data_IF_385161478809
#
_entry.id   IF_385161478809
#
_cell.length_a   1.000
_cell.length_b   1.000
_cell.length_c   1.000
_cell.angle_alpha   90.00
_cell.angle_beta   90.00
_cell.angle_gamma   90.00
#
_symmetry.space_group_name_H-M   'P 1'
#
loop_
_entity.id
_entity.type
_entity.pdbx_description
1 polymer ?
#
# COMPACT_ATOMS: atom_id res chain seq x y z
N UNK A 1 5.45 6.30 8.60
CA UNK A 1 4.93 7.42 9.82
C UNK A 1 4.67 7.02 11.41
N UNK A 2 4.98 7.66 12.42
CA UNK A 2 5.07 7.43 13.72
C UNK A 2 3.39 6.86 14.76
N UNK A 3 3.10 7.47 13.80
CA UNK A 3 1.63 7.33 14.95
C UNK A 3 0.24 6.89 13.95
N UNK A 4 -0.52 6.49 14.19
CA UNK A 4 -1.65 6.19 13.72
C UNK A 4 -2.48 7.31 13.03
N UNK A 5 -2.93 7.22 11.99
CA UNK A 5 -3.59 8.33 10.72
C UNK A 5 -5.14 8.24 11.30
N UNK A 6 -5.40 7.43 12.42
CA UNK A 6 -7.14 7.45 12.11
C UNK A 6 -7.38 7.48 13.89
N UNK A 7 -6.64 6.93 14.79
CA UNK A 7 -6.25 7.48 16.31
C UNK A 7 -5.47 8.06 17.02
N UNK A 8 -4.06 8.31 16.17
CA UNK A 8 -3.36 8.89 16.94
C UNK A 8 -2.27 8.48 18.10
N UNK A 9 -2.24 7.15 17.91
CA UNK A 9 -1.82 6.34 18.87
C UNK A 9 -0.20 5.63 18.41
N UNK A 10 0.86 5.70 18.81
CA UNK A 10 2.02 5.23 18.80
C UNK A 10 1.69 3.93 17.95
N UNK A 11 2.53 3.69 16.15
CA UNK A 11 2.29 2.24 15.44
C UNK A 11 3.36 1.23 16.17
N UNK A 12 3.37 0.15 16.19
CA UNK A 12 4.17 -0.77 16.26
C UNK A 12 4.78 -1.54 15.01
N UNK A 13 5.82 -1.98 15.31
CA UNK A 13 6.70 -2.76 13.77
C UNK A 13 6.47 -3.61 14.10
N UNK A 14 5.95 -4.49 12.78
CA UNK A 14 5.46 -6.39 12.77
C UNK A 14 6.12 -6.59 11.89
N UNK A 15 6.77 -7.30 11.56
CA UNK A 15 7.77 -7.98 10.02
C UNK A 15 7.75 -6.61 8.94
N UNK A 16 8.13 -5.74 9.25
CA UNK A 16 8.64 -3.99 8.93
C UNK A 16 7.28 -3.79 8.54
N UNK A 17 6.15 -3.77 9.01
CA UNK A 17 4.76 -3.32 8.90
C UNK A 17 4.43 -2.48 10.20
N UNK A 18 4.03 -1.18 9.72
CA UNK A 18 3.49 -0.36 10.87
C UNK A 18 1.94 -1.15 11.04
N UNK A 19 1.74 -1.21 12.25
CA UNK A 19 0.35 -1.74 12.87
C UNK A 19 -0.15 -0.81 14.06
N UNK A 20 -1.45 -0.30 13.97
CA UNK A 20 -2.01 0.11 14.97
C UNK A 20 -2.87 -0.75 16.47
N UNK A 21 -1.84 -0.80 17.42
CA UNK A 21 -2.52 -2.07 17.95
C UNK A 21 -3.78 -1.71 18.63
N UNK A 22 -4.63 -0.32 18.70
CA UNK A 22 -6.11 -0.54 18.70
C UNK A 22 -6.72 -1.38 17.31
N UNK A 23 -5.94 -1.89 16.63
CA UNK A 23 -6.71 -2.35 15.80
C UNK A 23 -7.08 -4.18 16.53
N UNK A 24 -6.01 -4.15 17.15
CA UNK A 24 -6.33 -5.69 17.98
C UNK A 24 -7.33 -5.92 18.56
N UNK A 25 -7.80 -4.86 18.64
CA UNK A 25 -8.95 -4.97 20.04
C UNK A 25 -9.87 -4.11 19.59
N UNK A 26 -9.90 -3.66 18.90
CA UNK A 26 -11.27 -3.22 17.48
C UNK A 26 -11.89 -2.18 18.34
N UNK A 27 -11.08 -1.12 18.90
CA UNK A 27 -11.12 0.47 19.17
C UNK A 27 -10.60 1.37 17.56
N UNK A 28 -10.08 0.63 16.45
CA UNK A 28 -9.18 1.73 15.50
C UNK A 28 -9.76 0.64 14.42
N UNK A 29 -10.03 1.17 13.21
CA UNK A 29 -9.79 0.48 11.60
C UNK A 29 -8.59 0.35 10.79
N UNK A 30 -7.81 1.15 11.87
CA UNK A 30 -6.22 1.11 10.48
C UNK A 30 -5.60 -0.07 10.65
N UNK A 31 -5.78 -0.89 9.38
CA UNK A 31 -4.87 -1.59 9.46
C UNK A 31 -3.76 -1.80 8.57
N UNK A 32 -2.21 -1.92 8.70
CA UNK A 32 -1.21 -1.64 8.47
C UNK A 32 -0.97 -2.74 7.01
N UNK A 33 -1.40 -4.05 7.08
CA UNK A 33 -1.23 -5.20 6.49
C UNK A 33 -2.28 -4.84 4.93
N UNK A 34 -3.25 -4.16 5.10
CA UNK A 34 -4.05 -3.40 3.89
C UNK A 34 -3.33 -2.52 3.50
N UNK A 35 -2.85 -1.94 3.65
CA UNK A 35 -2.63 -0.34 3.51
C UNK A 35 -0.65 -1.18 2.37
N UNK A 36 0.11 -1.91 3.33
CA UNK A 36 1.50 -2.29 2.56
C UNK A 36 0.80 -3.51 1.42
N UNK A 37 -0.40 -4.27 1.22
CA UNK A 37 -0.69 -4.54 0.21
C UNK A 37 -1.32 -3.85 -0.96
N UNK A 38 -1.67 -2.63 -0.89
CA UNK A 38 -2.46 -1.59 -1.49
C UNK A 38 -1.36 -0.77 -2.24
N UNK A 39 -0.06 -0.27 -1.50
CA UNK A 39 0.81 -0.12 -1.92
C UNK A 39 1.75 -0.83 -3.02
N UNK A 40 1.91 -2.19 -2.66
CA UNK A 40 2.68 -3.08 -3.10
C UNK A 40 2.02 -3.56 -4.61
N UNK A 41 0.54 -3.56 -4.62
CA UNK A 41 -0.05 -3.63 -6.12
C UNK A 41 -0.28 -2.26 -6.86
N UNK A 42 -0.29 -1.37 -6.26
CA UNK A 42 -0.04 -0.08 -7.37
C UNK A 42 1.16 -0.11 -7.27
N UNK A 43 2.96 -0.10 -7.04
CA UNK A 43 3.59 -0.53 -7.58
C UNK A 43 3.70 -1.26 -8.33
N UNK A 44 2.89 -2.76 -8.71
CA UNK A 44 3.22 -3.74 -9.62
C UNK A 44 2.14 -3.15 -11.01
N UNK A 45 1.15 -2.82 -10.92
CA UNK A 45 0.27 -1.57 -11.85
C UNK A 45 1.47 -0.50 -12.47
N UNK A 46 1.60 -0.10 -11.54
CA UNK A 46 2.55 1.35 -12.81
C UNK A 46 3.77 1.14 -13.22
N UNK A 47 4.03 -0.71 -13.29
CA UNK A 47 5.16 -0.97 -13.72
C UNK A 47 4.59 -1.74 -15.46
N UNK A 48 3.38 -2.14 -15.06
CA UNK A 48 2.43 -2.52 -16.66
C UNK A 48 2.07 -1.50 -17.46
N UNK A 49 1.82 -0.41 -16.74
CA UNK A 49 1.81 0.86 -18.12
C UNK A 49 2.98 1.30 -18.81
N UNK A 50 4.22 0.55 -18.56
CA UNK A 50 5.43 1.36 -19.12
C UNK A 50 5.64 0.53 -19.96
N UNK A 51 4.98 -0.82 -20.61
CA UNK A 51 5.53 -1.83 -21.16
C UNK A 51 4.82 -1.70 -22.64
N UNK A 52 4.19 -0.87 -22.80
CA UNK A 52 3.37 -0.49 -24.61
C UNK A 52 4.30 -0.03 -25.72
N UNK A 53 5.47 -0.43 -25.78
CA UNK A 53 6.25 -0.08 -27.00
C UNK A 53 5.64 -0.61 -27.95
N UNK A 54 5.49 0.35 -28.71
CA UNK A 54 5.46 0.34 -30.41
C UNK A 54 4.96 -1.12 -30.90
N UNK A 55 3.71 -1.09 -31.62
CA UNK A 55 3.53 -1.30 -32.73
C UNK A 55 1.89 -0.95 -33.36
N UNK A 56 1.88 0.30 -34.06
CA UNK A 56 1.83 0.02 -35.39
C UNK A 56 1.75 1.66 -36.21
N UNK A 57 3.57 1.89 -36.67
CA UNK A 57 3.59 2.58 -37.91
C UNK A 57 4.22 1.63 -38.84
N UNK A 58 3.42 1.20 -39.49
CA UNK A 58 3.24 1.13 -41.19
C UNK A 58 2.36 0.54 -41.83
N UNK A 59 1.04 0.30 -42.37
CA UNK A 59 0.23 0.15 -43.37
C UNK A 59 0.02 1.41 -44.11
N UNK A 60 0.76 1.34 -45.60
CA UNK A 60 0.39 2.10 -46.81
C UNK A 60 -0.83 3.06 -47.07
#
# INVERSE_FOLDING_TARGET
MKHCPSCSTELVARDDVQICPRNEIGDCYFDGYEQYQLEYHQLKHSQQDSTFDIADIVAD
#
